data_IF_211694717459
#
_entry.id   IF_211694717459
#
_cell.length_a   1.000
_cell.length_b   1.000
_cell.length_c   1.000
_cell.angle_alpha   90.00
_cell.angle_beta   90.00
_cell.angle_gamma   90.00
#
_symmetry.space_group_name_H-M   'P 1'
#
loop_
_entity.id
_entity.type
_entity.pdbx_description
1 polymer ?
#
# COMPACT_ATOMS: atom_id res chain seq x y z
N UNK A 1 -4.39 -30.63 2.42
CA UNK A 1 -5.28 -29.42 2.62
C UNK A 1 -6.22 -29.23 2.35
N UNK A 2 -7.50 -29.33 3.17
CA UNK A 2 -8.88 -29.02 3.43
C UNK A 2 -9.51 -28.09 2.12
N UNK A 3 -10.07 -28.55 1.40
CA UNK A 3 -10.81 -27.26 0.43
C UNK A 3 -11.90 -26.57 0.91
N UNK A 4 -11.36 -25.46 0.97
CA UNK A 4 -12.25 -24.30 1.86
C UNK A 4 -12.82 -23.78 0.47
N UNK A 5 -14.09 -24.50 0.65
CA UNK A 5 -15.67 -23.71 -0.03
C UNK A 5 -15.91 -22.58 0.58
N UNK A 6 -16.15 -21.30 -0.03
CA UNK A 6 -16.41 -19.76 0.39
C UNK A 6 -17.77 -19.85 -0.16
N UNK A 7 -19.12 -19.27 0.38
CA UNK A 7 -20.23 -18.97 0.44
C UNK A 7 -20.27 -17.76 -0.11
N UNK A 8 -21.14 -17.52 -0.75
CA UNK A 8 -20.94 -15.90 -1.48
C UNK A 8 -22.08 -15.03 -0.37
N UNK A 9 -21.75 -13.78 0.04
CA UNK A 9 -22.24 -13.14 1.05
C UNK A 9 -22.38 -11.42 0.78
N UNK A 10 -23.95 -10.81 0.87
CA UNK A 10 -23.45 -9.27 0.65
C UNK A 10 -23.22 -8.92 1.81
N UNK A 11 -21.61 -8.73 2.49
CA UNK A 11 -20.77 -7.91 3.31
C UNK A 11 -21.05 -6.39 3.65
N UNK A 12 -21.72 -6.12 4.83
CA UNK A 12 -20.89 -4.58 5.44
C UNK A 12 -19.64 -4.24 4.94
N UNK A 13 -18.68 -3.02 4.96
CA UNK A 13 -17.93 -2.64 5.18
C UNK A 13 -17.29 -3.30 6.50
N UNK A 14 -17.90 -3.54 7.45
CA UNK A 14 -17.20 -4.10 8.81
C UNK A 14 -17.04 -5.85 8.59
N UNK A 15 -17.80 -6.07 7.86
CA UNK A 15 -17.97 -7.72 7.91
C UNK A 15 -17.01 -8.06 7.34
N UNK A 16 -16.59 -7.77 5.87
CA UNK A 16 -15.51 -7.15 4.92
C UNK A 16 -13.93 -7.38 5.36
N UNK A 17 -13.94 -6.30 6.15
CA UNK A 17 -12.94 -5.89 6.80
C UNK A 17 -12.20 -7.29 7.81
N UNK A 18 -13.21 -7.65 9.03
CA UNK A 18 -13.09 -8.42 10.21
C UNK A 18 -12.84 -9.75 9.34
N UNK A 19 -13.78 -10.14 8.45
CA UNK A 19 -13.17 -11.27 7.45
C UNK A 19 -11.89 -11.12 6.89
N UNK A 20 -11.38 -10.24 6.05
CA UNK A 20 -10.39 -10.74 5.34
C UNK A 20 -8.89 -10.05 5.95
N UNK A 21 -9.36 -9.10 6.80
CA UNK A 21 -7.94 -8.92 7.87
C UNK A 21 -7.28 -9.81 8.20
N UNK A 22 -7.86 -11.27 8.98
CA UNK A 22 -7.67 -12.38 9.62
C UNK A 22 -6.64 -13.54 8.54
N UNK A 23 -7.14 -13.13 7.35
CA UNK A 23 -6.84 -13.92 6.12
C UNK A 23 -5.21 -13.30 5.67
N UNK A 24 -4.88 -12.06 6.14
CA UNK A 24 -3.70 -11.70 6.03
C UNK A 24 -2.13 -11.96 6.44
N UNK A 25 -1.74 -12.80 6.31
CA UNK A 25 -0.67 -13.20 6.68
C UNK A 25 1.12 -12.88 6.06
N UNK A 26 1.62 -12.29 7.10
CA UNK A 26 3.26 -11.83 6.33
C UNK A 26 4.02 -12.10 7.61
N UNK A 27 5.16 -13.16 7.25
CA UNK A 27 5.68 -13.75 8.59
C UNK A 27 6.99 -12.41 8.94
N UNK A 28 7.27 -11.28 7.93
CA UNK A 28 7.85 -10.07 8.58
C UNK A 28 7.25 -8.88 8.61
N UNK A 29 5.95 -9.08 9.00
CA UNK A 29 5.16 -7.63 9.25
C UNK A 29 6.03 -7.62 10.52
N UNK A 30 6.89 -7.76 11.07
CA UNK A 30 7.68 -6.79 12.70
C UNK A 30 8.40 -6.21 11.66
N UNK A 31 9.21 -5.87 10.38
CA UNK A 31 9.83 -4.86 9.72
C UNK A 31 8.76 -3.79 9.52
N UNK A 32 7.66 -3.33 9.50
CA UNK A 32 6.91 -2.64 9.20
C UNK A 32 6.47 -2.41 10.55
N UNK A 33 5.91 -3.00 11.37
CA UNK A 33 5.29 -2.47 12.69
C UNK A 33 6.24 -1.91 14.00
N UNK A 34 7.86 -2.41 13.69
CA UNK A 34 8.48 -1.84 14.73
C UNK A 34 9.17 -0.70 13.99
N UNK A 35 8.58 -0.20 12.77
CA UNK A 35 9.79 0.78 12.23
C UNK A 35 8.85 2.21 11.86
N UNK A 36 7.50 2.00 11.26
CA UNK A 36 6.48 2.92 10.99
C UNK A 36 6.14 3.66 11.86
N UNK A 37 5.86 5.07 11.64
CA UNK A 37 5.40 6.13 12.78
C UNK A 37 6.71 6.61 13.15
N UNK A 38 7.81 5.96 13.57
CA UNK A 38 8.91 5.95 14.34
C UNK A 38 9.90 7.29 13.03
N UNK A 39 10.89 7.85 14.12
CA UNK A 39 11.40 8.74 13.45
C UNK A 39 12.64 8.07 11.82
N UNK A 40 12.36 8.27 11.21
CA UNK A 40 12.76 7.81 9.12
C UNK A 40 14.25 7.78 9.12
N UNK A 41 15.13 7.28 9.74
CA UNK A 41 16.33 6.99 9.36
C UNK A 41 16.56 6.09 8.59
N UNK A 42 17.99 5.90 7.99
CA UNK A 42 18.06 5.09 7.22
C UNK A 42 17.98 3.63 7.17
N UNK A 43 18.43 3.30 8.40
CA UNK A 43 18.17 1.65 8.59
C UNK A 43 16.29 1.80 8.96
N UNK A 44 15.69 2.56 9.22
CA UNK A 44 14.41 1.76 9.38
C UNK A 44 13.87 1.93 7.75
N UNK A 45 14.38 3.16 7.23
CA UNK A 45 14.08 3.38 5.80
C UNK A 45 14.29 1.81 5.23
N UNK A 46 15.55 1.00 4.75
CA UNK A 46 15.32 0.12 4.75
C UNK A 46 15.00 -0.90 4.50
N UNK A 47 14.89 -0.98 5.95
CA UNK A 47 13.46 -2.11 6.70
C UNK A 47 11.89 -2.40 6.47
N UNK A 48 11.45 -0.78 6.01
CA UNK A 48 10.10 -0.77 5.99
C UNK A 48 10.42 -1.10 4.15
N UNK A 49 11.27 -0.58 3.44
CA UNK A 49 11.41 -1.26 1.47
C UNK A 49 11.74 -2.44 1.83
N UNK A 50 12.25 -3.21 2.58
CA UNK A 50 12.42 -4.70 2.55
C UNK A 50 11.05 -5.60 2.39
N UNK A 51 10.78 -4.71 3.74
CA UNK A 51 9.17 -5.43 4.14
C UNK A 51 8.12 -4.63 2.78
N UNK A 52 7.94 -3.88 2.30
CA UNK A 52 7.36 -3.81 0.82
C UNK A 52 7.64 -4.50 0.09
N UNK A 53 8.79 -4.73 -0.21
CA UNK A 53 9.66 -5.67 -1.38
C UNK A 53 9.14 -7.13 -1.34
N UNK A 54 8.80 -7.86 0.34
CA UNK A 54 8.29 -9.00 0.44
C UNK A 54 9.39 -10.35 0.49
N UNK A 55 10.63 -9.78 -0.11
CA UNK A 55 11.84 -10.77 -0.19
C UNK A 55 12.70 -9.45 0.40
N UNK A 56 14.28 -9.95 0.41
CA UNK A 56 15.25 -8.56 0.54
C UNK A 56 15.66 -7.90 -1.10
N UNK A 57 16.21 -6.98 -0.38
CA UNK A 57 16.55 -5.86 -1.73
C UNK A 57 17.53 -6.51 -2.63
N UNK A 58 17.60 -6.76 -3.92
CA UNK A 58 18.47 -7.08 -4.53
C UNK A 58 19.44 -5.67 -4.44
N UNK A 59 20.95 -5.65 -4.81
CA UNK A 59 21.82 -4.78 -4.63
C UNK A 59 20.97 -3.25 -5.94
N UNK A 60 20.45 -3.25 -7.13
CA UNK A 60 20.19 -2.50 -7.30
C UNK A 60 19.19 -1.77 -6.90
N UNK A 61 18.10 -2.10 -6.30
CA UNK A 61 17.02 -1.82 -5.34
C UNK A 61 17.41 -1.49 -3.90
N UNK A 62 18.03 -1.76 -3.19
CA UNK A 62 19.31 -1.16 -2.68
C UNK A 62 19.76 0.26 -2.57
N UNK A 63 20.02 0.52 -3.84
CA UNK A 63 20.94 1.88 -4.74
C UNK A 63 19.73 2.71 -4.20
N UNK A 64 18.56 1.90 -5.30
CA UNK A 64 17.60 2.98 -5.56
C UNK A 64 16.67 3.26 -4.47
N UNK A 65 16.59 2.49 -3.34
CA UNK A 65 15.95 2.82 -1.59
C UNK A 65 17.18 4.10 -1.52
N UNK A 66 18.28 3.42 -1.54
CA UNK A 66 19.39 4.54 -0.80
C UNK A 66 19.25 6.65 -1.30
N UNK A 67 19.23 5.77 -2.77
CA UNK A 67 19.24 7.51 -3.54
C UNK A 67 17.92 7.93 -3.67
N UNK A 68 16.54 7.42 -3.52
CA UNK A 68 15.68 8.33 -3.65
C UNK A 68 14.66 8.40 -2.79
N UNK A 69 15.22 8.12 -1.77
CA UNK A 69 14.29 8.04 -0.18
C UNK A 69 15.18 8.04 1.19
N UNK A 70 16.36 7.46 1.09
CA UNK A 70 17.27 7.67 2.28
C UNK A 70 17.87 8.95 2.39
N UNK A 71 18.57 9.21 1.48
CA UNK A 71 19.37 10.64 1.26
C UNK A 71 18.65 11.68 1.36
N UNK A 72 17.17 11.76 0.79
CA UNK A 72 16.45 12.78 0.78
C UNK A 72 15.22 12.84 1.72
N UNK A 73 15.70 12.24 2.69
CA UNK A 73 14.61 11.93 3.83
C UNK A 73 14.49 13.56 5.18
N UNK A 74 15.56 14.05 4.74
CA UNK A 74 15.61 15.67 5.63
C UNK A 74 14.53 16.52 4.88
N UNK A 75 14.01 16.22 3.42
CA UNK A 75 13.43 17.11 2.57
C UNK A 75 11.91 17.04 3.21
N UNK A 76 11.44 15.68 4.21
CA UNK A 76 10.14 15.59 4.64
C UNK A 76 10.04 16.60 6.01
N UNK A 77 11.19 17.24 6.52
CA UNK A 77 10.91 18.44 7.67
C UNK A 77 10.07 19.46 6.62
N UNK A 78 10.38 20.10 5.25
CA UNK A 78 10.56 20.94 4.69
C UNK A 78 8.95 20.74 4.48
N UNK A 79 8.32 19.40 4.36
CA UNK A 79 6.81 19.76 3.98
C UNK A 79 5.96 20.14 5.03
N UNK A 80 4.70 20.52 4.75
CA UNK A 80 3.94 21.31 5.36
C UNK A 80 3.31 19.96 6.19
N UNK A 81 2.57 19.60 7.32
CA UNK A 81 1.80 18.53 7.78
C UNK A 81 0.79 18.08 6.94
N UNK A 82 0.01 19.70 6.38
CA UNK A 82 -1.42 19.65 5.56
C UNK A 82 -1.03 18.88 4.07
N UNK A 83 0.53 18.78 3.47
CA UNK A 83 0.42 18.68 2.05
C UNK A 83 -0.13 17.45 1.52
N UNK A 84 -0.87 17.75 0.00
CA UNK A 84 -1.54 16.81 -0.49
C UNK A 84 -0.44 15.54 -0.73
N UNK A 85 -1.17 14.77 -1.27
CA UNK A 85 -0.65 13.69 -2.19
C UNK A 85 0.26 13.63 -3.31
N UNK A 86 -0.29 14.78 -4.25
CA UNK A 86 -0.02 15.38 -4.82
C UNK A 86 1.27 16.65 -5.46
N UNK A 87 1.10 17.16 -3.96
CA UNK A 87 2.54 17.66 -3.41
C UNK A 87 3.82 16.93 -3.50
N UNK A 88 3.62 16.14 -2.67
CA UNK A 88 4.16 14.92 -2.22
C UNK A 88 5.05 14.22 -3.29
N UNK A 89 3.96 13.57 -4.38
CA UNK A 89 4.58 12.76 -4.87
C UNK A 89 5.68 13.88 -6.30
N UNK A 90 4.88 15.04 -6.71
CA UNK A 90 5.52 15.81 -7.08
C UNK A 90 6.65 16.47 -7.06
N UNK A 91 7.51 16.51 -5.77
CA UNK A 91 9.08 16.90 -5.16
C UNK A 91 9.75 15.22 -5.04
N UNK A 92 9.10 14.56 -4.65
CA UNK A 92 9.51 13.40 -5.11
C UNK A 92 9.54 12.53 -6.43
N UNK A 93 10.05 12.56 -7.46
CA UNK A 93 9.52 12.17 -8.67
C UNK A 93 10.23 11.18 -8.80
N UNK A 94 11.53 10.59 -8.41
CA UNK A 94 12.45 9.75 -8.93
C UNK A 94 11.68 8.38 -8.36
N UNK A 95 12.06 7.55 -8.74
CA UNK A 95 12.32 5.77 -8.47
C UNK A 95 10.44 5.96 -9.06
N UNK A 96 9.67 4.43 -8.97
CA UNK A 96 8.68 3.58 -9.25
C UNK A 96 7.61 4.06 -8.46
N UNK A 97 6.35 4.59 -9.25
CA UNK A 97 5.07 5.68 -8.56
C UNK A 97 4.54 4.33 -7.48
N UNK A 98 4.74 3.22 -7.47
CA UNK A 98 4.47 2.02 -6.26
C UNK A 98 5.14 2.31 -4.99
N UNK A 99 6.44 2.74 -5.26
CA UNK A 99 7.34 3.00 -3.65
C UNK A 99 7.73 4.26 -3.77
N UNK A 100 7.04 5.21 -4.75
CA UNK A 100 6.72 6.84 -3.92
C UNK A 100 5.49 6.87 -3.14
N UNK A 101 4.77 5.63 -3.76
CA UNK A 101 3.38 6.14 -3.07
C UNK A 101 3.75 5.55 -1.52
N UNK A 102 4.14 4.23 -1.56
CA UNK A 102 4.59 4.04 -0.43
C UNK A 102 5.57 4.74 1.06
N UNK A 103 6.46 6.00 -0.03
CA UNK A 103 7.60 6.77 0.48
C UNK A 103 6.02 7.80 1.41
N UNK A 104 5.13 8.46 0.94
CA UNK A 104 4.15 8.91 0.83
C UNK A 104 3.54 8.31 2.04
N UNK A 105 3.15 7.03 1.97
CA UNK A 105 2.80 6.19 3.40
C UNK A 105 3.54 5.88 4.73
N UNK A 106 4.82 5.82 4.32
CA UNK A 106 6.28 6.03 5.48
C UNK A 106 6.33 7.48 6.24
N UNK A 107 5.96 8.68 5.55
CA UNK A 107 5.77 9.64 5.92
C UNK A 107 4.33 10.51 6.68
N UNK A 108 3.64 9.43 6.69
CA UNK A 108 2.35 9.84 7.00
C UNK A 108 1.01 8.63 7.04
N UNK A 109 1.58 7.26 7.80
CA UNK A 109 1.07 6.82 7.49
C UNK A 109 -0.53 6.54 8.05
N UNK A 110 -1.39 7.39 8.74
CA UNK A 110 -2.43 7.29 9.31
C UNK A 110 -3.36 8.41 8.21
N UNK A 111 -2.88 8.98 7.12
CA UNK A 111 -3.34 9.46 6.25
C UNK A 111 -3.04 8.91 4.93
N UNK A 112 -1.95 8.44 4.61
CA UNK A 112 -2.36 7.93 3.30
C UNK A 112 -2.42 6.30 3.54
N UNK A 113 -2.99 5.47 2.69
CA UNK A 113 -3.20 3.96 2.54
C UNK A 113 -2.23 3.37 1.97
N UNK A 114 -1.85 2.45 2.01
CA UNK A 114 -0.73 1.45 1.34
C UNK A 114 -1.35 1.31 -0.14
N UNK A 115 -0.79 1.08 -1.09
CA UNK A 115 -1.28 1.47 -2.55
C UNK A 115 0.27 0.10 -3.31
N UNK A 116 -0.51 -1.10 -3.49
CA UNK A 116 0.11 -2.05 -4.49
C UNK A 116 -0.52 -2.51 -5.39
N UNK A 117 -0.28 -3.42 -5.72
CA UNK A 117 -1.70 -4.44 -7.32
C UNK A 117 -2.40 -5.42 -6.61
N UNK A 118 -2.44 -5.38 -5.04
CA UNK A 118 -3.53 -6.41 -4.44
C UNK A 118 -4.58 -5.44 -4.33
N UNK A 119 -4.09 -4.17 -3.27
CA UNK A 119 -5.17 -3.74 -3.03
C UNK A 119 -5.88 -2.80 -4.26
N UNK A 120 -5.30 -3.28 -5.43
CA UNK A 120 -5.87 -2.08 -6.38
C UNK A 120 -6.88 -2.86 -6.99
N UNK A 121 -6.86 -3.98 -7.46
CA UNK A 121 -7.40 -5.23 -7.79
C UNK A 121 -8.87 -5.45 -7.20
N UNK A 122 -8.31 -5.75 -5.54
CA UNK A 122 -9.38 -5.31 -4.73
C UNK A 122 -10.16 -4.40 -4.55
N UNK A 123 -9.92 -3.11 -5.08
CA UNK A 123 -10.79 -1.92 -5.78
C UNK A 123 -11.50 -1.67 -6.73
N UNK A 124 -10.81 -2.28 -8.19
CA UNK A 124 -11.29 -2.49 -9.16
C UNK A 124 -12.76 -3.68 -9.18
N UNK A 125 -12.47 -4.63 -8.05
CA UNK A 125 -13.29 -5.45 -8.36
C UNK A 125 -14.37 -4.87 -7.15
N UNK A 126 -14.62 -4.08 -6.19
CA UNK A 126 -15.43 -4.11 -5.54
C UNK A 126 -16.34 -3.03 -5.99
N UNK A 127 -15.56 -1.98 -6.74
CA UNK A 127 -16.40 -0.76 -7.65
C UNK A 127 -16.95 -1.79 -8.75
N UNK A 128 -16.69 -2.62 -9.67
CA UNK A 128 -16.89 -2.93 -10.88
C UNK A 128 -17.08 -3.96 -11.43
N UNK A 129 -16.66 -5.00 -10.35
CA UNK A 129 -16.65 -6.31 -10.57
C UNK A 129 -15.68 -7.13 -11.83
N UNK A 130 -14.59 -6.34 -12.07
CA UNK A 130 -13.42 -6.18 -12.77
C UNK A 130 -12.14 -6.73 -12.47
N UNK A 131 -11.44 -7.65 -12.69
CA UNK A 131 -10.31 -8.33 -12.40
C UNK A 131 -8.70 -7.19 -12.96
N UNK A 132 -8.66 -5.91 -12.36
CA UNK A 132 -7.51 -4.66 -13.18
C UNK A 132 -6.14 -5.02 -12.41
N UNK A 133 -5.26 -5.25 -13.59
CA UNK A 133 -3.51 -5.27 -13.28
C UNK A 133 -3.05 -3.56 -13.77
N UNK A 134 -3.00 -2.65 -12.40
CA UNK A 134 -1.96 -1.51 -12.31
C UNK A 134 -0.68 -2.02 -12.69
N UNK A 135 -0.17 -3.19 -12.66
CA UNK A 135 1.35 -3.56 -13.52
C UNK A 135 1.02 -3.52 -15.09
N UNK A 136 0.74 -3.12 -15.59
CA UNK A 136 0.01 -2.56 -17.02
C UNK A 136 0.44 -1.16 -17.21
N UNK A 137 0.34 -0.09 -15.65
CA UNK A 137 0.26 1.20 -16.40
C UNK A 137 1.44 1.60 -16.14
N UNK A 138 1.63 2.81 -16.61
CA UNK A 138 2.74 3.69 -16.44
C UNK A 138 3.11 4.27 -14.77
N UNK A 139 3.72 5.20 -14.85
CA UNK A 139 3.76 5.77 -13.55
C UNK A 139 2.74 6.69 -13.04
N UNK A 140 2.48 7.69 -14.08
CA UNK A 140 1.60 8.71 -14.33
C UNK A 140 0.27 8.17 -14.12
N UNK A 141 -0.07 6.94 -14.47
CA UNK A 141 -1.49 6.10 -14.25
C UNK A 141 -1.53 5.45 -13.33
N UNK A 142 -0.14 4.97 -12.58
CA UNK A 142 -0.33 4.26 -11.05
C UNK A 142 -0.99 5.40 -10.34
N UNK A 143 -0.17 6.88 -10.26
CA UNK A 143 -0.43 7.96 -9.12
C UNK A 143 -1.87 8.42 -9.49
N UNK A 144 -2.41 8.81 -10.55
CA UNK A 144 -3.29 8.74 -11.16
C UNK A 144 -4.48 8.13 -10.37
N UNK A 145 -4.35 6.67 -10.95
CA UNK A 145 -5.46 5.49 -9.66
C UNK A 145 -5.31 5.78 -8.50
N UNK A 146 -4.12 5.99 -7.87
CA UNK A 146 -3.88 5.64 -6.28
C UNK A 146 -4.62 7.60 -5.72
N UNK A 147 -4.36 8.91 -6.45
CA UNK A 147 -5.15 9.90 -5.92
C UNK A 147 -6.29 10.05 -6.44
N UNK A 148 -7.01 9.74 -7.43
CA UNK A 148 -8.15 9.66 -8.27
C UNK A 148 -8.94 8.66 -7.71
N UNK A 149 -8.90 7.89 -7.56
CA UNK A 149 -9.68 6.69 -7.58
C UNK A 149 -9.62 6.04 -6.11
N UNK A 150 -8.67 5.42 -5.93
CA UNK A 150 -7.52 4.83 -4.76
C UNK A 150 -7.71 5.82 -3.07
N UNK A 151 -7.62 6.67 -3.58
CA UNK A 151 -7.77 7.15 -2.00
C UNK A 151 -9.51 7.72 -1.89
N UNK A 152 -10.11 8.57 -2.79
CA UNK A 152 -11.73 8.47 -2.22
C UNK A 152 -12.27 7.53 -1.85
N UNK A 153 -11.62 6.19 -2.22
CA UNK A 153 -12.48 4.82 -2.71
C UNK A 153 -11.93 4.25 -0.61
N UNK A 154 -10.90 4.24 -0.67
CA UNK A 154 -10.44 3.72 0.87
C UNK A 154 -10.68 5.09 1.60
N UNK A 155 -10.75 6.16 1.76
CA UNK A 155 -12.05 7.05 2.37
C UNK A 155 -13.61 6.50 3.03
N UNK A 156 -13.96 5.32 2.39
CA UNK A 156 -15.47 5.16 2.42
C UNK A 156 -15.27 4.07 4.02
N UNK A 157 -14.15 3.64 4.05
CA UNK A 157 -13.42 2.88 5.36
C UNK A 157 -13.02 4.30 6.47
N UNK A 158 -13.29 5.14 6.45
CA UNK A 158 -13.02 5.64 7.63
C UNK A 158 -13.31 5.76 8.72
N UNK A 159 -14.01 5.20 9.22
CA UNK A 159 -14.13 4.30 10.95
C UNK A 159 -13.20 3.56 10.84
N UNK A 160 -12.49 2.84 9.92
CA UNK A 160 -11.37 1.75 10.85
C UNK A 160 -10.47 2.62 10.84
N UNK A 161 -9.24 2.18 11.74
CA UNK A 161 -7.91 2.68 12.32
C UNK A 161 -6.86 2.04 11.72
N UNK A 162 -5.80 2.14 11.70
CA UNK A 162 -4.62 1.39 10.93
C UNK A 162 -4.32 0.92 9.88
N UNK A 163 -3.74 -0.58 9.79
CA UNK A 163 -4.13 -0.91 8.66
C UNK A 163 -4.52 -2.02 8.36
N UNK A 164 -6.08 -1.87 9.36
CA UNK A 164 -7.09 -3.14 8.88
C UNK A 164 -7.57 -3.26 7.85
N UNK A 165 -7.80 -2.32 7.08
CA UNK A 165 -8.40 -1.99 6.10
C UNK A 165 -7.42 -2.36 4.69
N UNK A 166 -6.70 -1.99 4.83
CA UNK A 166 -5.09 -2.33 3.89
C UNK A 166 -4.58 -3.96 3.72
N UNK A 167 -5.22 -4.60 4.69
CA UNK A 167 -4.59 -6.11 5.71
C UNK A 167 -5.88 -6.61 4.56
N UNK A 168 -7.29 -6.09 4.59
CA UNK A 168 -8.47 -6.78 4.42
C UNK A 168 -8.08 -6.81 2.75
N UNK A 169 -8.61 -5.24 2.19
CA UNK A 169 -8.29 -5.27 0.72
C UNK A 169 -6.74 -6.26 -0.17
N UNK A 170 -5.75 -6.18 0.82
CA UNK A 170 -4.47 -6.98 0.20
C UNK A 170 -4.65 -8.28 0.07
N UNK A 171 -5.31 -9.28 1.60
CA UNK A 171 -6.27 -10.66 1.13
C UNK A 171 -6.71 -10.38 0.15
N UNK A 172 -8.15 -9.86 -0.13
CA UNK A 172 -8.95 -10.18 -1.02
C UNK A 172 -8.60 -9.60 -2.18
N UNK A 173 -7.40 -9.10 -2.64
CA UNK A 173 -7.23 -8.57 -3.79
C UNK A 173 -6.03 -10.42 -4.54
N UNK A 174 -5.31 -10.52 -3.25
CA UNK A 174 -4.77 -12.17 -3.49
C UNK A 174 -5.59 -12.95 -3.69
N UNK A 175 -6.78 -13.28 -3.14
CA UNK A 175 -7.72 -13.90 -3.52
C UNK A 175 -8.41 -13.99 -4.72
N UNK A 176 -8.61 -13.08 -5.23
CA UNK A 176 -9.46 -12.64 -6.32
C UNK A 176 -7.96 -13.22 -7.87
N UNK A 177 -7.02 -12.56 -7.18
CA UNK A 177 -5.92 -13.50 -8.49
C UNK A 177 -5.74 -14.97 -8.40
N UNK A 178 -5.58 -15.88 -6.84
CA UNK A 178 -5.17 -17.27 -7.14
C UNK A 178 -6.81 -17.94 -7.26
N UNK A 179 -7.81 -17.36 -7.72
CA UNK A 179 -9.33 -17.89 -8.03
C UNK A 179 -9.98 -17.68 -9.71
N UNK A 180 -9.32 -16.74 -10.31
CA UNK A 180 -9.38 -16.36 -12.06
C UNK A 180 -10.82 -16.14 -11.61
N UNK A 181 -11.42 -15.86 -10.89
CA UNK A 181 -12.54 -14.65 -11.02
C UNK A 181 -12.74 -13.74 -11.95
#
# INVERSE_FOLDING_TARGET
>A
MPMIIYKLFQANPQQFVDFWKLRYKDPKENLYRDNIGQALNEKRILELYQWKNGTPLSAGKSKSVHYNFVERRDELEQLQPTATANDFLARFSNGGAIWRIFWLHCWQHDRFPIYDQHVHRAMAFIENGVCEENSQYDDRRKIKAYIDRYLPFHAKFAAFKGRTVDKALWAFGKFIKDRQM
#
